data_IF_235644390156
#
_entry.id   IF_235644390156
#
_cell.length_a   1.000
_cell.length_b   1.000
_cell.length_c   1.000
_cell.angle_alpha   90.00
_cell.angle_beta   90.00
_cell.angle_gamma   90.00
#
_symmetry.space_group_name_H-M   'P 1'
#
loop_
_entity.id
_entity.type
_entity.pdbx_description
1 polymer ?
#
# COMPACT_ATOMS: atom_id res chain seq x y z
N UNK A 1 30.47 -14.22 15.81
CA UNK A 1 29.18 -13.22 14.95
C UNK A 1 27.67 -13.78 15.81
N UNK A 2 27.44 -13.04 16.74
CA UNK A 2 25.81 -12.80 17.00
C UNK A 2 25.06 -12.24 16.55
N UNK A 3 23.88 -11.96 16.57
CA UNK A 3 22.76 -11.79 15.94
C UNK A 3 22.14 -12.34 14.60
N UNK A 4 21.69 -13.34 14.84
CA UNK A 4 20.42 -13.76 14.11
C UNK A 4 19.95 -15.10 14.63
N UNK A 5 19.23 -14.95 15.66
CA UNK A 5 18.34 -15.77 16.65
C UNK A 5 16.91 -15.29 16.52
N UNK A 6 15.97 -15.78 15.92
CA UNK A 6 14.46 -16.44 16.36
C UNK A 6 13.40 -14.98 15.64
N UNK A 7 12.81 -15.48 15.05
CA UNK A 7 11.20 -15.25 14.79
C UNK A 7 10.51 -14.48 13.24
N UNK A 8 9.76 -15.15 12.84
CA UNK A 8 8.95 -14.29 11.97
C UNK A 8 9.59 -14.39 10.39
N UNK A 9 9.32 -15.53 9.95
CA UNK A 9 9.62 -16.10 8.40
C UNK A 9 8.33 -16.50 8.27
N UNK A 10 6.78 -16.43 9.01
CA UNK A 10 5.68 -17.06 8.86
C UNK A 10 4.76 -15.84 8.19
N UNK A 11 4.99 -14.64 8.29
CA UNK A 11 4.00 -14.16 8.26
C UNK A 11 4.02 -13.12 6.21
N UNK A 12 4.45 -13.85 5.93
CA UNK A 12 4.65 -13.00 4.63
C UNK A 12 3.44 -12.94 3.86
N UNK A 13 2.73 -13.70 3.92
CA UNK A 13 1.19 -13.42 3.20
C UNK A 13 0.05 -14.01 4.40
N UNK A 14 -0.50 -13.00 4.66
CA UNK A 14 -1.70 -13.40 5.35
C UNK A 14 -2.71 -13.77 4.44
N UNK A 15 -3.45 -14.89 4.69
CA UNK A 15 -4.43 -15.60 4.16
C UNK A 15 -5.65 -14.52 3.72
N UNK A 16 -5.85 -13.68 5.46
CA UNK A 16 -6.87 -12.76 5.21
C UNK A 16 -7.10 -11.51 4.53
N UNK A 17 -5.50 -10.99 4.14
CA UNK A 17 -5.46 -10.21 3.14
C UNK A 17 -5.99 -10.35 1.76
N UNK A 18 -5.47 -11.82 1.60
CA UNK A 18 -5.64 -12.22 0.34
C UNK A 18 -7.07 -12.44 -0.17
N UNK A 19 -7.87 -12.98 0.81
CA UNK A 19 -9.41 -13.30 0.69
C UNK A 19 -10.39 -11.92 0.46
N UNK A 20 -9.75 -11.03 1.24
CA UNK A 20 -10.45 -9.67 1.03
C UNK A 20 -10.37 -8.96 -0.45
N UNK A 21 -8.36 -8.80 -0.87
CA UNK A 21 -8.62 -8.27 -1.82
C UNK A 21 -9.00 -9.75 -3.02
N UNK A 22 -8.95 -10.68 -3.05
CA UNK A 22 -10.03 -11.29 -3.89
C UNK A 22 -11.50 -11.05 -4.18
N UNK A 23 -12.15 -10.51 -2.84
CA UNK A 23 -13.93 -10.23 -2.87
C UNK A 23 -13.14 -9.12 -3.72
N UNK A 24 -13.01 -8.03 -3.21
CA UNK A 24 -13.03 -6.95 -4.06
C UNK A 24 -12.60 -6.96 -5.16
N UNK A 25 -11.50 -7.86 -5.72
CA UNK A 25 -11.93 -7.90 -7.06
C UNK A 25 -12.13 -8.30 -8.27
N UNK A 26 -13.18 -9.23 -7.78
CA UNK A 26 -14.32 -9.61 -8.75
C UNK A 26 -15.63 -9.17 -8.53
N UNK A 27 -15.60 -7.70 -7.50
CA UNK A 27 -16.53 -6.81 -7.61
C UNK A 27 -16.36 -5.70 -8.33
N UNK A 28 -14.83 -5.39 -8.52
CA UNK A 28 -14.04 -4.50 -9.35
C UNK A 28 -15.04 -4.41 -10.63
N UNK A 29 -15.17 -3.16 -11.17
CA UNK A 29 -15.59 -2.97 -12.74
C UNK A 29 -14.46 -2.09 -13.99
N UNK A 30 -14.25 -2.86 -14.86
CA UNK A 30 -13.27 -2.71 -15.81
C UNK A 30 -13.67 -1.40 -16.48
N UNK A 31 -12.75 -0.23 -16.77
CA UNK A 31 -12.91 0.55 -17.19
C UNK A 31 -11.59 1.32 -18.18
N UNK A 32 -11.73 2.26 -18.98
CA UNK A 32 -10.88 2.86 -19.97
C UNK A 32 -9.89 3.62 -19.03
N UNK A 33 -8.51 3.21 -19.32
CA UNK A 33 -7.22 3.87 -18.85
C UNK A 33 -7.64 5.90 -18.67
N UNK A 34 -8.61 6.22 -19.34
CA UNK A 34 -8.98 7.94 -19.81
C UNK A 34 -10.23 7.68 -18.26
N UNK A 35 -11.16 6.88 -17.87
CA UNK A 35 -12.09 6.80 -17.08
C UNK A 35 -11.63 6.13 -15.53
N UNK A 36 -10.21 5.77 -15.70
CA UNK A 36 -9.77 5.56 -14.41
C UNK A 36 -9.25 6.65 -13.68
N UNK A 37 -9.65 6.85 -12.14
CA UNK A 37 -9.52 8.34 -11.75
C UNK A 37 -7.95 8.72 -11.61
N UNK A 38 -7.93 9.43 -12.01
CA UNK A 38 -5.79 10.39 -11.87
C UNK A 38 -5.60 10.09 -10.14
N UNK A 39 -6.30 10.58 -9.24
CA UNK A 39 -6.37 10.50 -8.01
C UNK A 39 -6.23 9.26 -7.11
N UNK A 40 -6.39 8.50 -7.77
CA UNK A 40 -6.32 6.71 -7.47
C UNK A 40 -5.32 6.05 -7.36
N UNK A 41 -4.75 5.06 -6.05
CA UNK A 41 -3.49 4.89 -6.45
C UNK A 41 -3.71 3.28 -6.94
N UNK A 42 -2.56 2.97 -7.93
CA UNK A 42 -3.14 1.94 -8.75
C UNK A 42 -1.24 1.64 -8.66
N UNK A 43 -1.46 0.12 -9.50
CA UNK A 43 -0.11 -0.25 -9.36
C UNK A 43 1.16 0.95 -10.46
N UNK A 44 2.34 1.19 -9.83
CA UNK A 44 3.40 2.04 -9.95
C UNK A 44 2.74 3.38 -9.54
N UNK A 45 2.23 3.68 -8.71
CA UNK A 45 1.61 4.85 -8.19
C UNK A 45 2.99 5.34 -7.29
N UNK A 46 3.15 6.38 -7.07
CA UNK A 46 3.68 7.42 -6.06
C UNK A 46 2.92 7.97 -5.05
N UNK A 47 2.81 7.72 -3.71
CA UNK A 47 1.83 8.20 -3.05
C UNK A 47 2.33 8.56 -1.84
N UNK A 48 1.69 10.09 -1.61
CA UNK A 48 2.54 10.15 -0.36
C UNK A 48 1.24 10.45 1.06
N UNK A 49 2.19 9.58 2.47
CA UNK A 49 0.54 9.49 3.07
C UNK A 49 1.16 10.40 4.43
N UNK A 50 0.45 10.53 5.06
CA UNK A 50 0.75 11.49 6.30
C UNK A 50 0.46 10.56 7.24
N UNK A 51 0.91 10.02 8.59
CA UNK A 51 0.66 9.83 9.47
C UNK A 51 -0.44 10.67 10.86
N UNK A 52 -1.47 10.36 11.06
CA UNK A 52 -2.18 11.68 11.43
C UNK A 52 -1.55 12.02 13.20
N UNK A 53 -1.12 11.25 13.95
CA UNK A 53 -0.23 10.99 15.12
C UNK A 53 0.62 12.18 15.25
N UNK A 54 1.60 11.57 14.45
CA UNK A 54 3.34 11.81 14.64
C UNK A 54 3.15 13.48 13.42
N UNK A 55 2.53 13.87 12.54
CA UNK A 55 1.99 14.56 11.23
C UNK A 55 3.33 14.10 10.38
N UNK A 56 4.05 12.88 10.07
CA UNK A 56 5.23 12.30 9.77
C UNK A 56 4.63 11.87 8.17
N UNK A 57 5.85 12.60 6.76
CA UNK A 57 5.31 12.24 5.78
C UNK A 57 6.01 11.12 5.15
N UNK A 58 5.62 10.48 4.57
CA UNK A 58 6.04 9.26 3.56
C UNK A 58 5.77 9.15 2.44
N UNK A 59 6.80 9.06 1.51
CA UNK A 59 6.43 8.62 -0.16
C UNK A 59 6.82 7.45 -0.40
N UNK A 60 6.88 6.29 -1.04
CA UNK A 60 5.84 5.14 -1.42
C UNK A 60 6.08 5.12 -3.06
N UNK A 61 6.08 4.42 -3.45
CA UNK A 61 6.04 3.74 -4.48
C UNK A 61 5.39 2.41 -4.90
N UNK A 62 3.86 1.95 -4.90
CA UNK A 62 3.31 1.06 -4.87
C UNK A 62 4.14 0.41 -6.50
N UNK A 63 4.38 -1.36 -6.20
CA UNK A 63 5.06 -2.14 -7.59
C UNK A 63 5.04 -3.32 -7.38
N UNK A 64 5.05 -4.50 -8.17
CA UNK A 64 4.44 -5.51 -7.95
C UNK A 64 5.97 -6.12 -6.71
N UNK A 65 5.18 -7.45 -6.31
CA UNK A 65 6.58 -8.22 -5.46
C UNK A 65 8.01 -8.23 -5.72
N UNK A 66 8.13 -8.76 -6.82
CA UNK A 66 9.70 -8.52 -7.91
C UNK A 66 10.05 -7.54 -7.78
N UNK A 67 9.15 -6.56 -8.27
CA UNK A 67 10.28 -5.50 -7.98
C UNK A 67 9.89 -4.18 -6.33
N UNK A 68 9.86 -4.99 -5.56
CA UNK A 68 9.92 -4.20 -4.14
C UNK A 68 10.98 -4.36 -4.00
N UNK A 69 11.39 -2.86 -3.17
CA UNK A 69 12.70 -2.42 -2.62
C UNK A 69 12.49 -1.42 -1.86
N UNK A 70 12.85 -1.80 -0.30
CA UNK A 70 12.01 -1.31 0.80
C UNK A 70 13.23 0.30 1.24
N UNK A 71 14.75 -0.32 0.28
CA UNK A 71 15.11 1.03 0.67
C UNK A 71 15.16 1.81 -0.45
N UNK A 72 14.80 1.30 -1.43
CA UNK A 72 14.16 2.79 -2.95
C UNK A 72 13.19 2.89 -2.44
N UNK A 73 12.37 2.72 -1.68
CA UNK A 73 10.87 3.34 -1.17
C UNK A 73 10.11 2.37 -1.93
N UNK A 74 10.02 1.72 -2.86
CA UNK A 74 9.45 0.80 -3.61
C UNK A 74 8.67 -0.14 -2.86
N UNK A 75 7.78 -0.32 -2.25
CA UNK A 75 6.61 -0.82 -1.39
C UNK A 75 5.73 -2.72 -2.49
N UNK A 76 5.82 -3.38 -2.42
CA UNK A 76 4.94 -4.50 -2.45
C UNK A 76 3.46 -3.98 -2.57
N UNK A 77 2.53 -3.74 -3.55
CA UNK A 77 0.85 -4.14 -3.62
C UNK A 77 0.59 -4.82 -2.67
N UNK A 78 1.27 -6.25 -2.87
CA UNK A 78 0.81 -7.45 -1.81
C UNK A 78 1.21 -7.56 -0.58
N UNK A 79 1.74 -6.26 0.34
CA UNK A 79 2.69 -6.13 1.30
C UNK A 79 1.30 -5.68 2.52
N UNK A 80 0.96 -5.47 3.60
CA UNK A 80 0.00 -5.09 4.33
C UNK A 80 -0.31 -3.58 3.85
N UNK A 81 0.48 -2.87 3.35
CA UNK A 81 0.61 -1.23 4.00
C UNK A 81 0.15 -0.97 2.02
N UNK A 82 0.41 -1.92 1.45
CA UNK A 82 -0.02 -2.17 0.06
C UNK A 82 -1.78 -2.02 -0.41
N UNK A 83 -1.73 -3.45 0.20
CA UNK A 83 -2.91 -3.98 -0.12
C UNK A 83 -4.20 -2.59 1.11
N UNK A 84 -3.73 -1.97 1.76
CA UNK A 84 -4.06 -1.18 2.63
C UNK A 84 -4.34 0.15 1.61
N UNK A 85 -3.40 0.68 0.66
CA UNK A 85 -3.18 1.77 0.11
C UNK A 85 -3.73 1.39 -1.53
N UNK A 86 -3.89 0.98 -1.89
CA UNK A 86 -4.56 0.74 -3.26
C UNK A 86 -6.08 0.88 -3.48
N UNK A 87 -6.45 1.29 -4.58
CA UNK A 87 -7.58 1.97 -4.66
C UNK A 87 -8.53 3.01 -4.06
N UNK A 88 -7.22 3.29 -2.69
CA UNK A 88 -7.89 4.36 -2.55
C UNK A 88 -7.46 5.94 -3.36
N UNK A 89 -7.89 6.87 -2.44
CA UNK A 89 -7.89 8.26 -3.60
C UNK A 89 -7.55 9.53 -2.49
N UNK A 90 -6.59 10.35 -2.97
CA UNK A 90 -5.91 11.73 -2.47
C UNK A 90 -7.32 12.15 -1.57
N UNK A 91 -6.96 12.76 -0.45
CA UNK A 91 -8.28 12.92 0.86
C UNK A 91 -8.57 12.28 1.91
N UNK A 92 -8.32 10.95 1.36
CA UNK A 92 -9.43 9.48 1.95
C UNK A 92 -8.30 9.10 3.25
N UNK A 93 -8.67 8.98 4.17
CA UNK A 93 -8.40 8.22 5.06
C UNK A 93 -8.03 6.41 5.01
N UNK A 94 -6.69 6.23 5.28
CA UNK A 94 -6.53 4.77 5.82
C UNK A 94 -6.14 4.70 7.21
N UNK A 95 -6.86 2.91 7.60
CA UNK A 95 -6.95 2.45 9.09
C UNK A 95 -5.50 1.66 8.42
N UNK A 96 -4.48 1.50 9.67
CA UNK A 96 -3.80 0.32 9.41
C UNK A 96 -3.33 -0.69 10.68
N UNK A 97 -3.62 -1.38 11.24
CA UNK A 97 -2.48 -2.21 12.04
C UNK A 97 -0.87 -2.21 12.01
N UNK A 98 -0.47 -1.17 12.29
CA UNK A 98 0.74 -1.75 12.71
C UNK A 98 1.37 -2.57 13.89
N UNK A 99 2.64 -2.84 13.79
CA UNK A 99 3.41 -3.39 15.09
C UNK A 99 3.37 -2.42 16.67
N UNK A 100 3.14 -1.22 16.29
CA UNK A 100 3.03 -0.11 17.78
C UNK A 100 1.76 0.28 18.06
N UNK A 101 0.52 -0.34 17.24
CA UNK A 101 -0.67 -0.31 17.22
C UNK A 101 -1.41 0.20 15.97
N UNK A 102 -2.51 0.51 15.93
CA UNK A 102 -3.79 1.16 14.77
C UNK A 102 -3.05 2.28 14.69
N UNK A 103 -2.60 2.45 13.23
CA UNK A 103 -1.92 3.91 13.04
C UNK A 103 -3.52 4.28 12.02
N UNK A 104 -3.97 5.61 11.91
CA UNK A 104 -4.51 6.33 10.52
C UNK A 104 -3.82 6.96 9.80
N UNK A 105 -3.59 7.07 8.55
CA UNK A 105 -2.57 7.95 7.41
C UNK A 105 -3.86 8.57 6.39
N UNK A 106 -3.21 9.53 6.24
CA UNK A 106 -3.83 10.43 5.08
C UNK A 106 -3.20 9.88 3.75
N UNK A 107 -4.26 10.39 2.94
CA UNK A 107 -3.50 9.89 1.33
C UNK A 107 -3.11 11.36 0.77
N UNK A 108 -2.17 12.21 0.68
CA UNK A 108 -2.00 13.99 1.18
C UNK A 108 -1.61 14.22 -0.76
N UNK A 109 -1.48 13.08 -1.66
CA UNK A 109 -0.91 13.17 -3.01
C UNK A 109 -0.95 11.81 -3.58
N UNK A 110 -1.41 11.43 -4.77
CA UNK A 110 -1.16 10.60 -5.76
C UNK A 110 -0.59 10.88 -7.07
N UNK A 111 0.84 10.33 -7.45
CA UNK A 111 0.99 10.64 -9.03
C UNK A 111 0.96 9.44 -9.45
N UNK A 112 0.51 9.45 -10.76
CA UNK A 112 0.31 8.62 -11.42
C UNK A 112 0.64 8.89 -13.04
N UNK A 113 1.92 7.70 -12.88
CA UNK A 113 2.44 7.88 -14.70
C UNK A 113 1.99 7.16 -15.37
N UNK A 114 1.41 7.63 -16.55
CA UNK A 114 1.23 7.02 -17.85
C UNK A 114 2.14 6.18 -18.71
N UNK A 115 1.97 4.87 -18.72
CA UNK A 115 2.63 3.89 -19.29
C UNK A 115 2.00 4.04 -21.04
#
# INVERSE_FOLDING_TARGET
>A
MKYLKGGIWSVAFDHKNIAELESELKKAKLVSSEDFPNDAVRLNSVVTIKEEQDKKLMILRLVTPNNADVKQRRISVMSPIGTALIGFRKGQQVEWDVPSGRKTFTIVEVINEFE
#
